data_IF_043353695355
#
_entry.id   IF_043353695355
#
_cell.length_a   1.000
_cell.length_b   1.000
_cell.length_c   1.000
_cell.angle_alpha   90.00
_cell.angle_beta   90.00
_cell.angle_gamma   90.00
#
_symmetry.space_group_name_H-M   'P 1'
#
loop_
_entity.id
_entity.type
_entity.pdbx_description
1 polymer ?
#
# COMPACT_ATOMS: atom_id res chain seq x y z
N UNK A 1 7.26 15.70 -21.34
CA UNK A 1 6.25 14.70 -21.18
C UNK A 1 6.26 13.96 -21.96
N UNK A 2 6.13 12.32 -21.50
CA UNK A 2 7.09 11.58 -22.27
C UNK A 2 5.96 10.33 -22.67
N UNK A 3 5.45 10.01 -23.66
CA UNK A 3 3.93 9.43 -24.04
C UNK A 3 4.54 7.92 -24.44
N UNK A 4 3.88 7.19 -23.71
CA UNK A 4 4.37 5.48 -23.98
C UNK A 4 2.88 5.13 -25.02
N UNK A 5 2.66 4.67 -25.96
CA UNK A 5 1.96 4.67 -27.17
C UNK A 5 1.47 2.37 -26.90
N UNK A 6 0.37 2.68 -27.34
CA UNK A 6 0.47 0.57 -27.40
C UNK A 6 0.66 0.51 -29.01
N UNK A 7 1.31 -0.42 -29.54
CA UNK A 7 1.82 -0.67 -30.61
C UNK A 7 0.29 -1.47 -31.20
N UNK A 8 -0.02 -1.88 -30.45
CA UNK A 8 -1.26 -3.15 -31.43
C UNK A 8 -2.57 -2.64 -31.02
N UNK A 9 -3.31 -1.79 -30.18
CA UNK A 9 -4.35 -1.70 -30.09
C UNK A 9 -5.40 -2.60 -29.57
N UNK A 10 -4.35 -3.58 -29.14
CA UNK A 10 -5.40 -5.21 -28.84
C UNK A 10 -6.08 -5.08 -26.88
N UNK A 11 -7.14 -5.07 -26.84
CA UNK A 11 -6.94 -4.79 -25.74
C UNK A 11 -7.41 -6.76 -24.91
N UNK A 12 -5.89 -6.87 -24.69
CA UNK A 12 -5.53 -8.30 -23.92
C UNK A 12 -6.33 -8.99 -23.03
N UNK A 13 -7.13 -7.92 -22.18
CA UNK A 13 -8.69 -8.49 -21.28
C UNK A 13 -9.41 -7.47 -20.86
N UNK A 14 -10.71 -7.96 -21.39
CA UNK A 14 -11.88 -7.41 -21.35
C UNK A 14 -13.13 -7.58 -20.07
N UNK A 15 -12.60 -8.87 -19.14
CA UNK A 15 -13.62 -9.15 -18.41
C UNK A 15 -13.28 -8.22 -17.05
N UNK A 16 -14.08 -8.51 -15.72
CA UNK A 16 -13.83 -7.66 -14.74
C UNK A 16 -12.06 -7.91 -14.22
N UNK A 17 -11.86 -6.68 -13.43
CA UNK A 17 -10.52 -6.54 -12.97
C UNK A 17 -10.69 -6.14 -11.32
N UNK A 18 -10.16 -6.98 -10.47
CA UNK A 18 -10.02 -6.62 -9.19
C UNK A 18 -8.49 -6.42 -8.81
N UNK A 19 -7.90 -4.94 -8.65
CA UNK A 19 -6.41 -5.24 -8.02
C UNK A 19 -6.65 -5.09 -6.64
N UNK A 20 -5.66 -5.92 -6.16
CA UNK A 20 -5.14 -5.83 -4.67
C UNK A 20 -3.85 -5.38 -4.38
N UNK A 21 -4.10 -4.00 -3.47
CA UNK A 21 -2.63 -4.05 -3.11
C UNK A 21 -3.35 -3.59 -1.46
N UNK A 22 -1.39 -3.12 -0.88
CA UNK A 22 -1.38 -3.14 0.71
C UNK A 22 -0.63 -2.12 0.59
N UNK A 23 0.36 -1.46 1.99
CA UNK A 23 1.59 -1.29 2.21
C UNK A 23 2.76 -0.85 1.29
N UNK A 24 3.02 -2.48 1.44
CA UNK A 24 4.14 -2.70 0.90
C UNK A 24 3.52 -2.78 -0.78
N UNK A 25 2.82 -2.47 -1.05
CA UNK A 25 2.35 -1.86 -2.88
C UNK A 25 2.94 -0.52 -2.99
N UNK A 26 4.20 0.23 -3.88
CA UNK A 26 5.26 1.21 -4.22
C UNK A 26 5.63 1.78 -4.96
N UNK A 27 5.43 2.71 -5.55
CA UNK A 27 5.82 3.76 -6.91
C UNK A 27 5.47 2.81 -8.25
N UNK A 28 5.77 2.03 -8.97
CA UNK A 28 5.33 1.77 -10.21
C UNK A 28 3.94 0.91 -9.94
N UNK A 29 3.80 -0.12 -9.21
CA UNK A 29 2.37 -0.70 -8.82
C UNK A 29 1.49 0.48 -7.99
N UNK A 30 1.99 1.67 -7.43
CA UNK A 30 1.03 2.91 -7.09
C UNK A 30 0.54 3.51 -8.51
N UNK A 31 1.80 3.21 -9.62
CA UNK A 31 0.98 4.03 -10.60
C UNK A 31 -0.31 2.88 -11.27
N UNK A 32 0.05 1.75 -11.73
CA UNK A 32 -0.72 0.80 -12.10
C UNK A 32 -2.14 0.93 -11.43
N UNK A 33 -1.92 0.74 -10.02
CA UNK A 33 -3.24 0.58 -9.05
C UNK A 33 -4.11 2.02 -9.34
N UNK A 34 -3.38 2.94 -9.51
CA UNK A 34 -3.75 4.53 -9.79
C UNK A 34 -4.53 4.60 -11.10
N UNK A 35 -3.61 4.17 -11.86
CA UNK A 35 -4.37 4.12 -13.43
C UNK A 35 -5.37 3.08 -13.83
N UNK A 36 -5.84 1.66 -13.02
CA UNK A 36 -7.12 0.91 -13.00
C UNK A 36 -8.21 1.83 -12.45
N UNK A 37 -8.18 2.70 -11.54
CA UNK A 37 -8.89 3.34 -10.86
C UNK A 37 -9.00 4.32 -11.17
N UNK A 38 -8.37 5.42 -12.15
CA UNK A 38 -8.86 6.64 -12.32
C UNK A 38 -9.59 6.55 -14.00
N UNK A 39 -8.99 5.37 -14.84
CA UNK A 39 -9.70 5.20 -15.82
C UNK A 39 -10.74 4.43 -15.84
N UNK A 40 -11.51 4.12 -14.44
CA UNK A 40 -12.74 3.09 -13.89
C UNK A 40 -12.44 1.82 -14.78
N UNK A 41 -11.48 1.25 -14.91
CA UNK A 41 -11.13 -0.04 -15.31
C UNK A 41 -11.19 -0.98 -14.62
N UNK A 42 -10.71 -0.97 -12.96
CA UNK A 42 -11.06 -1.84 -12.09
C UNK A 42 -11.20 -1.42 -10.76
N UNK A 43 -11.02 -2.27 -9.75
CA UNK A 43 -12.39 -2.02 -8.69
C UNK A 43 -10.48 -2.17 -8.02
N UNK A 44 -10.29 -1.07 -6.87
CA UNK A 44 -9.32 -1.31 -6.28
C UNK A 44 -9.53 -2.01 -4.51
N UNK A 45 -8.56 -2.89 -3.97
CA UNK A 45 -9.41 -3.89 -3.01
C UNK A 45 -8.03 -3.65 -1.77
N UNK A 46 -8.02 -3.91 -0.55
CA UNK A 46 -6.91 -4.29 0.52
C UNK A 46 -6.85 -2.67 1.49
N UNK A 47 -5.65 -2.89 1.55
CA UNK A 47 -4.96 -1.95 2.40
C UNK A 47 -4.10 0.17 1.28
N UNK A 48 -4.60 0.80 2.08
CA UNK A 48 -3.91 2.17 1.36
C UNK A 48 -2.21 1.53 0.61
N UNK A 49 -2.30 2.37 0.16
CA UNK A 49 -0.55 1.85 -0.52
C UNK A 49 0.72 2.58 0.33
N UNK A 50 1.62 2.48 -0.31
CA UNK A 50 3.07 3.07 0.49
C UNK A 50 3.15 4.76 0.60
N UNK A 51 2.54 5.17 -0.64
CA UNK A 51 2.85 6.62 -1.07
C UNK A 51 3.97 7.58 -1.74
N UNK A 52 5.04 6.28 -2.36
CA UNK A 52 5.92 6.80 -2.81
C UNK A 52 5.82 7.21 -4.85
N UNK A 53 5.45 8.58 -4.79
CA UNK A 53 5.24 9.64 -6.03
C UNK A 53 6.38 10.08 -6.84
N UNK A 54 8.00 9.35 -6.20
CA UNK A 54 8.96 10.20 -6.86
C UNK A 54 9.69 8.71 -7.20
N UNK A 55 10.82 9.23 -8.83
CA UNK A 55 11.36 8.97 -9.48
C UNK A 55 12.95 8.83 -9.13
N UNK A 56 13.30 7.61 -8.37
CA UNK A 56 15.08 7.56 -7.99
C UNK A 56 15.89 7.33 -9.17
N UNK A 57 17.48 7.37 -8.91
CA UNK A 57 18.26 7.03 -9.78
C UNK A 57 19.77 6.94 -8.61
N UNK A 58 20.50 5.41 -9.13
CA UNK A 58 21.50 5.87 -8.35
C UNK A 58 22.65 5.95 -9.17
N UNK A 59 23.57 6.72 -8.76
CA UNK A 59 24.68 7.21 -9.69
C UNK A 59 25.89 6.60 -9.20
N UNK A 60 27.10 5.97 -9.34
CA UNK A 60 28.24 5.50 -9.01
C UNK A 60 28.97 6.99 -8.21
N UNK A 61 29.63 7.19 -7.11
CA UNK A 61 30.26 8.54 -7.44
C UNK A 61 31.99 8.32 -7.84
N UNK A 62 32.05 6.90 -8.18
CA UNK A 62 33.40 6.73 -8.71
C UNK A 62 33.61 7.08 -10.01
N UNK A 63 32.36 6.85 -10.60
CA UNK A 63 32.50 7.52 -12.13
C UNK A 63 32.71 8.59 -12.02
N UNK A 64 32.83 9.95 -11.58
CA UNK A 64 32.97 11.37 -11.14
C UNK A 64 34.36 11.94 -10.72
N UNK A 65 34.85 10.52 -9.72
CA UNK A 65 35.85 10.93 -9.13
C UNK A 65 37.27 9.80 -8.83
N UNK A 66 36.91 8.83 -9.53
CA UNK A 66 38.10 7.52 -9.25
C UNK A 66 39.33 7.87 -9.82
N UNK A 67 40.28 8.52 -9.25
CA UNK A 67 41.40 8.40 -9.24
C UNK A 67 42.40 7.49 -9.03
N UNK A 68 41.90 6.59 -7.81
CA UNK A 68 42.39 5.39 -7.13
C UNK A 68 41.92 4.47 -7.32
N UNK A 69 40.58 4.24 -7.65
CA UNK A 69 40.06 2.90 -7.77
C UNK A 69 39.37 2.51 -6.52
N UNK A 70 39.55 3.53 -5.59
CA UNK A 70 38.33 3.16 -4.41
C UNK A 70 37.29 3.47 -3.84
N UNK A 71 36.53 2.48 -3.62
CA UNK A 71 34.96 2.25 -4.05
C UNK A 71 34.52 3.49 -3.36
N UNK A 72 34.08 4.92 -3.52
CA UNK A 72 33.62 5.66 -3.05
C UNK A 72 31.39 5.82 -2.59
N UNK A 73 31.24 4.46 -3.08
CA UNK A 73 29.83 4.31 -2.90
C UNK A 73 28.93 5.35 -4.02
N UNK A 74 27.61 4.85 -3.72
CA UNK A 74 27.06 5.07 -4.49
C UNK A 74 25.90 6.54 -4.27
N UNK A 75 25.44 7.36 -4.81
CA UNK A 75 24.29 8.13 -4.72
C UNK A 75 23.12 8.06 -4.71
N UNK A 76 22.14 8.12 -4.38
CA UNK A 76 20.92 7.75 -5.14
C UNK A 76 19.56 9.28 -4.61
N UNK A 77 19.28 9.89 -5.51
CA UNK A 77 18.54 10.99 -5.44
C UNK A 77 17.01 10.68 -6.76
N UNK A 78 16.49 11.76 -6.32
CA UNK A 78 15.30 11.86 -7.11
C UNK A 78 15.04 12.91 -8.04
N UNK A 79 14.85 12.19 -9.05
CA UNK A 79 14.83 13.10 -10.64
C UNK A 79 13.59 13.19 -11.01
N UNK A 80 12.76 12.69 -10.90
CA UNK A 80 11.25 12.95 -11.20
C UNK A 80 10.44 12.86 -10.52
N UNK A 81 8.84 13.21 -10.27
CA UNK A 81 7.76 13.06 -9.80
C UNK A 81 6.65 12.30 -10.57
N UNK A 82 6.01 11.62 -10.59
CA UNK A 82 4.31 11.47 -11.03
C UNK A 82 3.17 11.51 -10.56
N UNK A 83 2.52 11.57 -11.28
CA UNK A 83 1.05 12.05 -11.18
C UNK A 83 -0.02 11.66 -11.38
N UNK A 84 -1.04 11.53 -10.76
CA UNK A 84 -2.08 10.61 -11.65
C UNK A 84 -2.87 11.49 -12.40
N UNK A 85 -3.60 10.85 -13.58
CA UNK A 85 -4.32 11.62 -14.71
C UNK A 85 -5.35 12.60 -14.40
N UNK A 86 -5.54 12.81 -13.04
CA UNK A 86 -6.54 13.61 -12.56
C UNK A 86 -5.57 14.98 -11.53
N UNK A 87 -4.29 14.73 -11.83
CA UNK A 87 -3.39 15.29 -11.23
C UNK A 87 -2.69 15.68 -9.82
N UNK A 88 -3.43 14.65 -9.27
CA UNK A 88 -3.12 14.33 -7.96
C UNK A 88 -1.27 13.67 -7.70
N UNK A 89 -0.98 13.81 -6.78
CA UNK A 89 0.26 12.79 -6.52
C UNK A 89 -0.08 11.93 -6.26
N UNK A 90 0.76 10.21 -5.83
CA UNK A 90 0.62 9.47 -4.82
C UNK A 90 1.34 9.90 -3.68
N UNK A 91 2.67 10.98 -3.76
CA UNK A 91 3.22 11.17 -2.52
C UNK A 91 2.81 10.96 -1.58
N UNK A 92 2.91 10.48 -0.39
CA UNK A 92 2.75 10.46 1.12
C UNK A 92 1.11 10.01 1.48
N UNK A 93 0.21 10.11 0.10
CA UNK A 93 -0.98 9.48 0.15
C UNK A 93 -1.15 8.21 -0.13
N UNK A 94 -0.28 7.52 -1.27
CA UNK A 94 -0.59 6.41 -2.08
C UNK A 94 -1.65 6.17 -2.63
N UNK A 95 -1.91 5.11 -3.23
CA UNK A 95 -3.53 4.92 -3.41
C UNK A 95 -4.66 4.53 -2.36
N UNK A 96 -5.89 5.18 -2.16
CA UNK A 96 -6.59 4.39 -1.44
C UNK A 96 -7.36 3.81 -1.99
N UNK A 97 -7.71 2.21 -1.66
CA UNK A 97 -8.52 1.63 -1.77
C UNK A 97 -9.95 2.10 -1.86
N UNK A 98 -10.79 1.08 -2.84
CA UNK A 98 -12.43 1.44 -2.79
C UNK A 98 -12.95 0.22 -1.76
N UNK A 99 -12.49 -0.53 -1.77
CA UNK A 99 -12.81 -1.46 -0.55
C UNK A 99 -11.49 -1.98 0.54
N UNK A 100 -11.92 -1.08 1.49
CA UNK A 100 -11.13 -1.79 2.40
C UNK A 100 -10.69 -2.99 3.40
N UNK A 101 -9.43 -3.95 3.27
CA UNK A 101 -9.02 -5.16 4.34
C UNK A 101 -8.93 -4.49 5.47
N UNK A 102 -8.90 -5.55 6.76
CA UNK A 102 -8.41 -5.06 8.08
C UNK A 102 -6.59 -4.53 7.40
N UNK A 103 -6.31 -3.58 8.26
CA UNK A 103 -5.13 -2.93 8.23
C UNK A 103 -3.56 -3.83 8.78
N UNK A 104 -3.54 -4.99 7.96
CA UNK A 104 -2.35 -5.55 8.93
C UNK A 104 -1.06 -5.06 9.27
N UNK A 105 -0.62 -4.28 8.05
CA UNK A 105 0.86 -3.07 7.99
C UNK A 105 -0.34 -1.93 8.62
N UNK A 106 0.95 -1.60 9.71
CA UNK A 106 0.96 -0.43 10.29
C UNK A 106 0.63 1.08 9.69
N UNK A 107 -0.25 2.01 9.10
CA UNK A 107 0.02 2.91 8.47
C UNK A 107 0.63 3.82 9.46
N UNK A 108 0.83 3.63 10.79
CA UNK A 108 1.78 4.73 11.69
C UNK A 108 3.11 4.75 11.88
N UNK A 109 3.29 3.57 11.10
CA UNK A 109 4.99 2.89 11.37
C UNK A 109 5.02 2.55 9.75
N UNK A 110 4.90 2.51 8.58
CA UNK A 110 5.33 2.71 7.39
C UNK A 110 4.24 3.13 6.29
N UNK A 111 5.37 3.78 5.78
CA UNK A 111 4.76 4.63 4.50
C UNK A 111 5.35 5.67 4.10
N UNK A 112 5.62 6.28 2.94
CA UNK A 112 6.91 7.28 2.35
C UNK A 112 6.25 8.68 3.46
N UNK A 113 5.16 8.69 3.88
CA UNK A 113 4.98 9.79 5.04
C UNK A 113 6.08 9.60 6.21
N UNK A 114 6.36 8.01 6.75
CA UNK A 114 7.69 8.25 7.48
C UNK A 114 8.96 8.28 7.24
N UNK A 115 9.41 8.94 6.46
CA UNK A 115 10.63 9.14 6.03
C UNK A 115 11.04 10.12 6.04
N UNK A 116 12.29 10.49 6.41
CA UNK A 116 12.86 11.95 7.29
C UNK A 116 12.79 13.03 6.17
N UNK A 117 12.77 12.41 4.76
CA UNK A 117 13.09 13.64 3.99
C UNK A 117 12.42 13.52 2.87
N UNK A 118 10.96 12.51 2.89
CA UNK A 118 9.89 12.62 1.63
C UNK A 118 9.52 14.11 1.24
N UNK A 119 9.67 14.08 0.22
CA UNK A 119 8.83 15.08 -0.75
C UNK A 119 7.32 15.93 -0.33
N UNK A 120 7.36 16.79 -0.44
CA UNK A 120 5.67 16.65 0.47
C UNK A 120 4.72 16.85 -1.20
N UNK A 121 3.38 16.39 -0.56
CA UNK A 121 2.65 16.13 -1.39
C UNK A 121 2.15 17.59 -2.57
N UNK A 122 1.98 17.43 -3.91
CA UNK A 122 1.37 17.96 -4.97
C UNK A 122 0.63 17.98 -5.23
N UNK A 123 0.06 19.02 -6.55
CA UNK A 123 -0.63 18.22 -7.81
C UNK A 123 -0.87 18.90 -8.41
N UNK A 124 -0.69 18.85 -9.94
CA UNK A 124 -0.98 19.37 -11.15
C UNK A 124 -1.82 19.78 -11.89
N UNK A 125 -2.15 20.42 -13.04
CA UNK A 125 -3.50 20.63 -13.53
C UNK A 125 -4.04 19.34 -14.04
N UNK A 126 -5.53 18.78 -13.73
CA UNK A 126 -5.58 17.14 -14.47
C UNK A 126 -5.46 17.54 -15.99
N UNK A 127 -5.20 16.21 -16.68
CA UNK A 127 -5.41 16.17 -17.97
C UNK A 127 -6.64 15.97 -18.62
N UNK A 128 -6.90 15.92 -19.42
CA UNK A 128 -8.27 15.61 -20.36
C UNK A 128 -8.44 14.10 -20.41
N UNK A 129 -9.16 13.37 -20.21
CA UNK A 129 -9.18 11.78 -20.35
C UNK A 129 -10.41 11.24 -20.25
N UNK A 130 -10.51 10.00 -21.13
CA UNK A 130 -11.75 9.22 -21.24
C UNK A 130 -11.76 8.35 -20.28
N UNK A 131 -12.53 7.67 -19.38
CA UNK A 131 -12.78 6.34 -18.73
C UNK A 131 -12.89 5.73 -19.91
N UNK A 132 -12.26 4.20 -19.19
CA UNK A 132 -12.09 2.78 -20.24
C UNK A 132 -13.24 1.92 -19.69
N UNK A 133 -13.86 2.12 -18.84
CA UNK A 133 -14.66 1.03 -18.32
C UNK A 133 -16.01 1.99 -17.18
N UNK A 134 -16.22 1.04 -15.99
CA UNK A 134 -17.90 1.17 -15.54
C UNK A 134 -17.60 0.93 -13.95
N UNK A 135 -16.26 0.03 -13.61
CA UNK A 135 -16.13 -0.92 -12.80
C UNK A 135 -16.13 -0.09 -11.54
N UNK A 136 -16.54 1.54 -11.08
CA UNK A 136 -16.56 1.45 -10.02
C UNK A 136 -18.50 1.81 -9.71
N UNK A 137 -19.18 1.46 -10.21
CA UNK A 137 -20.86 1.45 -10.23
C UNK A 137 -21.39 0.07 -9.72
N UNK A 138 -20.20 -0.42 -9.27
CA UNK A 138 -20.64 -2.16 -8.51
C UNK A 138 -19.81 -1.60 -6.86
N UNK A 139 -19.09 -0.34 -6.75
CA UNK A 139 -17.87 -0.32 -5.47
C UNK A 139 -19.08 -0.78 -4.52
N UNK A 140 -19.91 0.22 -4.21
CA UNK A 140 -20.83 0.47 -2.87
C UNK A 140 -21.39 -1.14 -2.82
N UNK A 141 -21.74 -1.52 -4.09
CA UNK A 141 -22.90 -2.99 -3.62
C UNK A 141 -21.72 -4.12 -2.79
N UNK A 142 -20.36 -4.27 -3.86
CA UNK A 142 -19.31 -4.88 -3.35
C UNK A 142 -19.20 -4.87 -1.56
N UNK A 143 -18.94 -3.26 -1.50
CA UNK A 143 -18.14 -3.01 -0.52
C UNK A 143 -19.77 -3.30 0.66
N UNK A 144 -20.57 -3.05 0.67
CA UNK A 144 -21.71 -3.72 1.58
C UNK A 144 -21.67 -5.21 1.93
N UNK A 145 -21.56 -6.16 0.76
CA UNK A 145 -21.53 -7.23 0.68
C UNK A 145 -20.26 -7.95 1.44
N UNK A 146 -19.18 -7.07 1.31
CA UNK A 146 -17.60 -7.37 1.91
C UNK A 146 -17.93 -7.16 3.54
N UNK A 147 -18.41 -6.25 3.92
CA UNK A 147 -19.04 -5.77 4.93
C UNK A 147 -19.52 -6.98 6.17
N UNK A 148 -20.58 -7.40 5.29
CA UNK A 148 -21.89 -8.65 5.83
C UNK A 148 -20.93 -10.08 5.69
N UNK A 149 -20.17 -10.53 4.88
CA UNK A 149 -18.90 -11.29 4.68
C UNK A 149 -18.23 -10.99 6.00
N UNK A 150 -17.82 -10.44 6.22
CA UNK A 150 -16.35 -9.85 7.32
C UNK A 150 -17.22 -9.97 8.45
N UNK A 151 -18.18 -9.60 8.97
CA UNK A 151 -18.84 -10.18 10.35
C UNK A 151 -18.60 -11.16 10.56
N UNK A 152 -18.95 -12.33 9.84
CA UNK A 152 -19.14 -13.94 10.10
C UNK A 152 -18.75 -14.62 9.57
N UNK A 153 -17.18 -13.73 9.26
CA UNK A 153 -16.24 -14.85 8.66
C UNK A 153 -15.38 -15.15 9.86
N UNK A 154 -15.22 -16.50 10.66
CA UNK A 154 -14.29 -16.71 11.74
C UNK A 154 -12.82 -16.16 11.42
N UNK A 155 -12.56 -16.06 10.17
CA UNK A 155 -10.93 -15.81 9.79
C UNK A 155 -10.97 -14.49 9.87
N UNK A 156 -11.57 -13.19 9.51
CA UNK A 156 -11.82 -11.92 9.53
C UNK A 156 -11.81 -11.58 11.13
N UNK A 157 -13.03 -12.45 11.61
CA UNK A 157 -13.31 -12.04 12.67
C UNK A 157 -11.50 -12.39 14.01
N UNK A 158 -10.75 -13.68 13.71
CA UNK A 158 -9.62 -13.73 14.45
C UNK A 158 -8.55 -12.65 14.00
N UNK A 159 -8.50 -12.05 12.77
CA UNK A 159 -7.57 -11.36 12.34
C UNK A 159 -8.03 -9.79 13.17
N UNK A 160 -9.23 -9.75 13.21
CA UNK A 160 -9.61 -8.27 13.56
C UNK A 160 -9.11 -8.36 15.09
N UNK A 161 -9.13 -9.54 15.62
CA UNK A 161 -9.11 -9.99 17.11
C UNK A 161 -7.24 -9.73 17.53
N UNK A 162 -6.38 -9.99 16.89
CA UNK A 162 -5.35 -10.29 16.92
C UNK A 162 -4.85 -9.21 16.11
N UNK A 163 -5.60 -8.06 15.28
CA UNK A 163 -4.65 -6.85 15.34
C UNK A 163 -4.83 -5.77 16.39
N UNK A 164 -6.47 -5.90 16.96
CA UNK A 164 -6.61 -5.30 18.08
C UNK A 164 -5.23 -5.40 19.41
N UNK A 165 -5.28 -7.08 19.45
CA UNK A 165 -4.08 -7.20 20.54
C UNK A 165 -3.13 -7.15 20.49
N UNK A 166 -2.21 -6.77 19.27
CA UNK A 166 -1.03 -6.32 18.23
C UNK A 166 -1.19 -4.76 18.89
N UNK A 167 -2.48 -4.04 18.65
CA UNK A 167 -2.39 -2.82 18.88
C UNK A 167 -1.95 -1.96 20.16
N UNK A 168 -2.89 -2.76 21.14
CA UNK A 168 -2.80 -2.75 22.41
C UNK A 168 -1.33 -3.01 23.16
N UNK A 169 -0.81 -4.21 22.64
CA UNK A 169 0.90 -4.72 22.51
C UNK A 169 1.70 -2.78 22.42
N UNK A 170 1.67 -2.66 21.17
CA UNK A 170 2.34 -1.74 21.10
C UNK A 170 2.03 -1.00 21.26
N UNK A 171 1.06 -0.25 22.10
CA UNK A 171 0.68 1.18 22.67
C UNK A 171 1.02 0.90 24.00
N UNK A 172 1.52 -0.14 24.75
CA UNK A 172 2.17 -0.17 25.96
C UNK A 172 3.34 0.16 26.11
N UNK A 173 3.02 1.08 27.20
CA UNK A 173 4.64 2.06 27.49
C UNK A 173 5.35 1.00 28.71
N UNK A 174 4.92 0.12 29.15
CA UNK A 174 5.27 -0.93 30.16
C UNK A 174 5.13 -2.40 30.30
N UNK A 175 6.27 -2.93 30.41
CA UNK A 175 6.54 -4.82 30.54
C UNK A 175 6.52 -5.06 32.03
N UNK A 176 5.88 -5.89 32.33
CA UNK A 176 6.28 -6.53 33.64
C UNK A 176 7.73 -7.32 33.21
N UNK A 177 8.45 -7.36 34.33
CA UNK A 177 9.43 -8.30 34.14
C UNK A 177 9.16 -9.40 35.15
N UNK A 178 7.95 -9.59 36.04
CA UNK A 178 7.53 -10.52 36.48
C UNK A 178 7.41 -12.16 35.73
N UNK A 179 8.28 -12.69 35.88
CA UNK A 179 8.00 -13.75 35.32
C UNK A 179 6.40 -14.52 35.20
N UNK A 180 6.08 -14.70 36.20
CA UNK A 180 4.62 -15.48 36.46
C UNK A 180 3.19 -14.67 35.24
N UNK A 181 3.77 -13.32 35.37
CA UNK A 181 2.84 -12.46 34.77
C UNK A 181 2.76 -12.38 33.21
N UNK A 182 3.83 -12.59 32.69
CA UNK A 182 4.42 -12.98 31.32
C UNK A 182 4.50 -14.37 30.60
N UNK A 183 4.53 -15.27 31.86
CA UNK A 183 4.24 -16.59 31.43
C UNK A 183 2.44 -16.81 31.07
N UNK A 184 1.83 -16.51 32.24
CA UNK A 184 0.29 -16.11 31.95
C UNK A 184 -0.35 -15.61 30.47
N UNK A 185 0.62 -14.42 30.41
CA UNK A 185 0.25 -13.47 29.14
C UNK A 185 0.60 -14.89 27.79
N UNK A 186 1.50 -15.32 27.83
CA UNK A 186 2.09 -15.99 26.43
C UNK A 186 1.12 -17.24 26.67
N UNK A 187 0.80 -17.94 27.86
CA UNK A 187 0.02 -19.38 27.62
C UNK A 187 -1.49 -19.06 27.18
N UNK A 188 -2.16 -17.59 27.68
CA UNK A 188 -3.66 -16.83 26.90
C UNK A 188 -3.02 -16.77 25.62
N UNK A 189 -1.96 -16.45 25.06
CA UNK A 189 -1.86 -16.40 23.46
C UNK A 189 -2.36 -17.98 22.94
N UNK A 190 -1.15 -18.39 24.02
CA UNK A 190 -0.66 -20.00 22.61
C UNK A 190 -2.28 -20.67 22.92
N UNK A 191 -2.95 -20.78 24.05
CA UNK A 191 -4.42 -20.93 24.03
C UNK A 191 -5.48 -20.32 23.01
N UNK A 192 -5.31 -18.96 22.48
CA UNK A 192 -6.18 -18.66 21.78
C UNK A 192 -6.07 -19.11 20.09
N UNK A 193 -4.26 -19.07 20.30
CA UNK A 193 -4.03 -19.43 18.59
C UNK A 193 -4.50 -20.88 18.36
N UNK A 194 -4.10 -21.55 19.33
CA UNK A 194 -4.92 -22.83 19.04
C UNK A 194 -6.10 -23.30 18.79
N UNK A 195 -7.40 -22.27 19.60
CA UNK A 195 -8.44 -22.11 19.34
C UNK A 195 -8.38 -21.70 17.52
N UNK A 196 -7.99 -20.83 17.33
CA UNK A 196 -8.13 -20.29 15.93
C UNK A 196 -7.68 -21.27 15.01
N UNK A 197 -6.80 -22.19 15.33
CA UNK A 197 -6.56 -23.37 14.52
C UNK A 197 -7.18 -24.45 14.64
N UNK A 198 -8.33 -24.42 15.45
CA UNK A 198 -9.14 -25.68 15.22
C UNK A 198 -10.52 -25.68 14.69
N UNK A 199 -10.75 -23.98 15.13
CA UNK A 199 -12.35 -23.68 14.41
C UNK A 199 -11.85 -23.87 13.14
#
# INVERSE_FOLDING_TARGET
IRVHEDDDNAQQYKGPLLVMINRYSASASEIFAAAMQDYNRGIIIGQNTFGKGTVQQSRSLNFTYDLDQTPLGLLQYTIQKFYRINGGSTQLKGVAADINFPEIIDAKEYGEDKEDNALPWDKIPSATYTEVGNARKDVDVLNKKHLERIAKDPEFIALNEDLKIRNERRDRKFLSLNFQERKAENDKDDARRLKDLND
#
